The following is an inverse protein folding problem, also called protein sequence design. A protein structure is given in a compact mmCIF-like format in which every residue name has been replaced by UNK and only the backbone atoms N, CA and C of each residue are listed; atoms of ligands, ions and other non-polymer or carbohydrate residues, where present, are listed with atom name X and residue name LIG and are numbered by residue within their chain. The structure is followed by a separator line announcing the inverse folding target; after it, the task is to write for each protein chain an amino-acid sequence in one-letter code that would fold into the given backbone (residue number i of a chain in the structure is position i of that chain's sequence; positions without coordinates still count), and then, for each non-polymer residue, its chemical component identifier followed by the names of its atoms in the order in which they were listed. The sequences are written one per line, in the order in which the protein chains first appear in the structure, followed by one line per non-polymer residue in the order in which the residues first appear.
data_IF_176894005749
#
_entry.id   IF_176894005749
#
_cell.length_a   1.000
_cell.length_b   1.000
_cell.length_c   1.000
_cell.angle_alpha   90.00
_cell.angle_beta   90.00
_cell.angle_gamma   90.00
#
_symmetry.space_group_name_H-M   'P 1'
#
loop_
_entity.id
_entity.type
_entity.pdbx_description
1 polymer ?
#
# COMPACT_ATOMS: atom_id res chain seq x y z
N UNK A 1 72.35 7.43 56.39
CA UNK A 1 71.28 8.63 56.47
C UNK A 1 70.83 8.37 55.80
N UNK A 2 69.73 7.67 55.20
CA UNK A 2 68.55 7.43 54.62
C UNK A 2 67.89 8.62 53.87
N UNK A 3 67.64 9.59 52.93
CA UNK A 3 66.76 10.46 52.46
C UNK A 3 65.39 9.37 51.40
N UNK A 4 64.24 9.68 52.23
CA UNK A 4 63.11 9.32 51.53
C UNK A 4 62.77 10.56 50.86
N UNK A 5 62.48 9.93 49.03
CA UNK A 5 61.77 11.05 48.31
C UNK A 5 60.69 11.40 48.77
N UNK A 6 60.37 12.76 48.52
CA UNK A 6 59.25 13.46 49.07
C UNK A 6 57.94 13.57 47.99
N UNK A 7 57.01 13.27 48.67
CA UNK A 7 55.21 13.14 48.32
C UNK A 7 55.18 14.25 47.51
N UNK A 8 55.76 14.25 46.28
CA UNK A 8 55.55 15.53 45.27
C UNK A 8 54.51 14.90 43.63
N UNK A 9 53.89 13.67 43.79
CA UNK A 9 52.81 13.21 42.80
C UNK A 9 51.60 13.40 43.10
N UNK A 10 50.77 13.77 44.23
CA UNK A 10 49.53 14.10 44.68
C UNK A 10 48.98 15.30 44.62
N UNK A 11 49.72 16.81 44.23
CA UNK A 11 49.36 17.77 43.75
C UNK A 11 48.69 17.84 42.09
N UNK A 12 49.77 17.31 41.48
CA UNK A 12 48.82 17.22 40.05
C UNK A 12 48.20 16.68 39.76
N UNK A 13 47.86 15.63 40.14
CA UNK A 13 46.62 15.08 39.84
C UNK A 13 45.43 15.20 40.19
N UNK A 14 45.63 16.32 41.65
CA UNK A 14 44.24 17.17 41.86
C UNK A 14 43.74 17.92 41.03
N UNK A 15 44.99 18.85 40.68
CA UNK A 15 44.30 19.71 39.56
C UNK A 15 43.86 19.32 38.11
N UNK A 16 43.84 18.17 37.58
CA UNK A 16 43.88 17.52 36.40
C UNK A 16 42.48 17.11 36.33
N UNK A 17 42.17 16.34 38.14
CA UNK A 17 40.70 16.33 38.66
C UNK A 17 40.11 17.50 38.00
N UNK A 18 40.44 18.60 38.38
CA UNK A 18 39.43 19.76 38.78
C UNK A 18 39.44 20.72 37.47
N UNK A 19 40.15 20.43 36.32
CA UNK A 19 40.31 21.13 35.14
C UNK A 19 38.76 20.18 34.61
N UNK A 20 39.17 18.74 34.44
CA UNK A 20 37.81 18.08 33.75
C UNK A 20 36.82 18.06 34.55
N UNK A 21 36.08 18.48 36.13
CA UNK A 21 35.32 18.96 36.42
C UNK A 21 34.61 20.48 35.85
N UNK A 22 35.27 21.29 35.76
CA UNK A 22 34.88 22.64 35.12
C UNK A 22 34.82 22.36 33.88
N UNK A 23 35.37 21.66 32.65
CA UNK A 23 34.87 21.80 31.18
C UNK A 23 33.36 21.38 31.47
N UNK A 24 33.36 19.61 32.01
CA UNK A 24 31.70 19.16 31.80
C UNK A 24 30.52 19.93 32.78
N UNK A 25 31.10 20.65 33.35
CA UNK A 25 30.13 22.41 34.10
C UNK A 25 29.65 23.25 32.88
N UNK A 26 30.81 23.57 32.09
CA UNK A 26 30.48 24.15 30.78
C UNK A 26 29.78 23.59 30.01
N UNK A 27 29.88 22.63 29.41
CA UNK A 27 29.21 21.37 28.61
C UNK A 27 28.03 21.76 28.67
N UNK A 28 27.21 21.52 29.91
CA UNK A 28 26.40 21.14 31.05
C UNK A 28 25.63 22.32 30.86
N UNK A 29 25.89 23.18 31.32
CA UNK A 29 25.63 24.96 30.76
C UNK A 29 25.30 25.50 29.08
N UNK A 30 25.82 24.85 28.56
CA UNK A 30 25.47 25.12 27.15
C UNK A 30 24.44 24.17 26.55
N UNK A 31 24.65 23.01 27.16
CA UNK A 31 23.17 21.65 26.49
C UNK A 31 22.07 22.54 27.05
N UNK A 32 21.77 23.02 28.66
CA UNK A 32 20.59 23.80 29.26
C UNK A 32 19.77 24.79 28.81
N UNK A 33 21.36 25.60 27.94
CA UNK A 33 20.68 26.48 26.99
C UNK A 33 19.95 26.64 25.75
N UNK A 34 20.49 25.24 25.12
CA UNK A 34 19.85 24.54 24.21
C UNK A 34 18.74 24.19 23.88
N UNK A 35 18.58 23.37 25.27
CA UNK A 35 17.14 23.27 25.76
C UNK A 35 16.07 24.19 25.57
N UNK A 36 16.33 25.08 26.52
CA UNK A 36 15.62 26.62 26.67
C UNK A 36 15.32 26.99 25.53
N UNK A 37 16.04 26.84 24.21
CA UNK A 37 16.15 27.97 22.92
C UNK A 37 14.85 26.80 22.09
N UNK A 38 15.23 25.84 22.55
CA UNK A 38 14.61 24.37 21.50
C UNK A 38 13.33 24.97 21.72
N UNK A 39 13.01 24.53 23.31
CA UNK A 39 11.29 24.79 23.72
C UNK A 39 10.73 25.97 23.38
N UNK A 40 11.22 27.31 23.36
CA UNK A 40 10.79 28.36 22.89
C UNK A 40 10.76 28.31 21.54
N UNK A 41 11.31 27.70 20.93
CA UNK A 41 10.91 27.58 19.17
C UNK A 41 9.74 26.43 19.19
N UNK A 42 9.80 24.98 19.76
CA UNK A 42 8.69 24.45 19.93
C UNK A 42 7.12 25.40 20.29
N UNK A 43 7.44 26.25 20.90
CA UNK A 43 6.01 26.68 21.36
C UNK A 43 5.76 27.76 20.18
N UNK A 44 7.07 28.17 19.63
CA UNK A 44 6.38 29.24 18.18
C UNK A 44 5.83 28.21 17.01
N UNK A 45 6.27 27.17 17.07
CA UNK A 45 5.80 26.79 15.56
C UNK A 45 4.21 26.17 16.03
N UNK A 46 3.97 25.64 17.72
CA UNK A 46 2.62 25.25 17.99
C UNK A 46 1.71 26.22 17.31
N UNK A 47 2.22 27.53 18.31
CA UNK A 47 0.93 28.69 17.99
C UNK A 47 1.36 29.04 16.25
N UNK A 48 2.01 28.64 15.65
CA UNK A 48 2.53 28.97 14.10
C UNK A 48 0.92 27.91 13.45
N UNK A 49 1.62 26.64 14.17
CA UNK A 49 0.31 25.72 13.55
C UNK A 49 -1.24 25.95 13.52
N UNK A 50 -1.46 26.17 15.33
CA UNK A 50 -2.80 26.54 15.72
C UNK A 50 -3.28 28.07 14.35
N UNK A 51 -2.62 28.90 14.90
CA UNK A 51 -3.41 30.14 13.77
C UNK A 51 -3.50 29.40 12.36
N UNK A 52 -2.65 29.04 11.67
CA UNK A 52 -3.06 28.10 10.38
C UNK A 52 -4.10 27.43 10.16
N UNK A 53 -4.16 26.54 11.38
CA UNK A 53 -5.37 26.03 11.77
C UNK A 53 -6.63 26.24 11.65
N UNK A 54 -6.70 27.72 12.39
CA UNK A 54 -7.86 28.54 12.82
C UNK A 54 -8.02 29.39 11.45
N UNK A 55 -7.16 29.61 10.32
CA UNK A 55 -7.08 30.47 9.18
C UNK A 55 -8.01 29.25 8.21
N UNK A 56 -7.72 27.95 8.50
CA UNK A 56 -8.19 27.17 7.47
C UNK A 56 -9.87 27.32 8.01
N UNK A 57 -10.05 27.60 8.95
CA UNK A 57 -11.54 27.52 9.47
C UNK A 57 -12.23 28.88 9.07
N UNK A 58 -11.93 29.41 8.31
CA UNK A 58 -12.63 30.91 8.06
C UNK A 58 -13.71 30.40 7.42
N UNK A 59 -15.06 30.85 7.60
CA UNK A 59 -15.76 30.86 6.50
C UNK A 59 -15.70 30.78 5.32
N UNK A 60 -14.75 31.46 4.53
CA UNK A 60 -14.71 31.84 3.71
C UNK A 60 -14.19 30.79 2.64
N UNK A 61 -12.95 30.31 3.44
CA UNK A 61 -12.09 28.67 3.03
C UNK A 61 -12.99 27.86 3.10
N UNK A 62 -14.00 26.79 3.89
CA UNK A 62 -15.12 26.47 3.74
C UNK A 62 -15.84 26.81 2.50
N UNK A 63 -16.43 28.06 2.44
CA UNK A 63 -17.60 28.05 1.21
C UNK A 63 -16.49 27.92 -0.10
N UNK A 64 -14.98 28.04 0.18
CA UNK A 64 -14.57 27.98 -1.24
C UNK A 64 -14.06 26.03 -1.54
N UNK A 65 -14.15 25.40 -0.55
CA UNK A 65 -13.69 24.14 -0.45
C UNK A 65 -14.97 23.46 -0.79
N UNK A 66 -16.53 24.03 -0.16
CA UNK A 66 -18.04 23.60 -0.34
C UNK A 66 -18.11 23.73 -1.98
N UNK A 67 -17.81 25.01 -2.50
CA UNK A 67 -17.70 25.23 -3.99
C UNK A 67 -16.94 24.57 -4.99
N UNK A 68 -15.91 23.79 -4.14
CA UNK A 68 -14.97 22.98 -5.30
C UNK A 68 -15.72 21.65 -5.10
N UNK A 69 -16.05 21.15 -4.14
CA UNK A 69 -16.66 19.51 -3.79
C UNK A 69 -18.41 20.03 -5.13
N UNK A 70 -18.85 21.25 -5.14
CA UNK A 70 -20.07 21.47 -5.94
C UNK A 70 -19.56 20.97 -7.46
N UNK A 71 -18.73 22.03 -7.99
CA UNK A 71 -17.89 21.32 -9.45
C UNK A 71 -17.82 20.33 -9.67
N UNK A 72 -16.82 20.02 -8.38
CA UNK A 72 -16.40 18.30 -8.83
C UNK A 72 -17.55 17.57 -9.10
N UNK A 73 -18.19 17.42 -8.39
CA UNK A 73 -19.39 16.36 -8.95
C UNK A 73 -20.38 16.93 -10.16
N UNK A 74 -20.53 18.11 -9.97
CA UNK A 74 -21.13 18.51 -11.21
C UNK A 74 -20.15 17.71 -12.71
N UNK A 75 -19.19 18.20 -12.82
CA UNK A 75 -18.07 17.82 -13.56
C UNK A 75 -17.67 16.36 -13.84
N UNK A 76 -18.27 15.70 -12.63
CA UNK A 76 -17.95 14.14 -12.24
C UNK A 76 -19.39 13.62 -13.19
N UNK A 77 -20.44 14.25 -12.95
CA UNK A 77 -22.16 13.53 -13.77
C UNK A 77 -21.65 13.53 -15.07
N UNK A 78 -21.22 15.00 -15.54
CA UNK A 78 -20.67 15.15 -17.12
C UNK A 78 -19.98 14.40 -17.85
N UNK A 79 -19.08 14.06 -17.09
CA UNK A 79 -17.91 12.97 -17.30
C UNK A 79 -18.40 11.31 -17.28
N UNK A 80 -19.10 11.11 -16.63
CA UNK A 80 -19.68 9.28 -16.27
C UNK A 80 -20.41 9.48 -17.47
N UNK A 81 -21.42 10.44 -18.40
CA UNK A 81 -22.02 10.20 -19.33
C UNK A 81 -21.39 10.09 -20.54
N UNK A 82 -20.18 10.83 -20.46
CA UNK A 82 -19.71 10.41 -22.32
C UNK A 82 -18.10 9.38 -21.92
N UNK A 83 -17.97 9.48 -20.87
CA UNK A 83 -16.87 8.30 -20.97
C UNK A 83 -16.91 7.40 -20.37
N UNK A 84 -17.44 6.28 -21.06
CA UNK A 84 -16.76 4.50 -20.37
C UNK A 84 -15.89 4.57 -19.69
N UNK A 85 -15.62 4.65 -18.75
CA UNK A 85 -14.43 3.98 -17.99
C UNK A 85 -13.54 3.03 -18.70
N UNK A 86 -12.28 3.23 -19.20
CA UNK A 86 -11.60 2.21 -19.01
C UNK A 86 -11.50 1.34 -18.34
N UNK A 87 -11.53 1.16 -17.09
CA UNK A 87 -11.63 -0.20 -16.35
C UNK A 87 -13.39 -0.54 -16.54
N UNK A 88 -14.35 -0.11 -16.87
CA UNK A 88 -15.19 -0.98 -17.42
C UNK A 88 -15.39 -1.44 -18.36
N UNK A 89 -14.40 -1.72 -18.89
CA UNK A 89 -14.74 -2.59 -20.50
C UNK A 89 -13.87 -3.67 -20.66
N UNK A 90 -14.89 -4.77 -20.90
CA UNK A 90 -14.73 -6.03 -20.54
C UNK A 90 -14.43 -6.81 -21.71
N UNK A 91 -14.78 -8.50 -21.68
CA UNK A 91 -14.37 -9.09 -22.93
C UNK A 91 -15.08 -9.12 -24.01
N UNK A 92 -16.28 -8.23 -23.70
CA UNK A 92 -17.55 -8.23 -24.91
C UNK A 92 -17.20 -6.91 -25.34
N UNK A 93 -17.10 -6.19 -25.18
CA UNK A 93 -15.99 -4.90 -25.43
C UNK A 93 -14.77 -5.36 -26.68
N UNK A 94 -13.59 -6.41 -25.83
CA UNK A 94 -12.68 -6.42 -26.63
C UNK A 94 -12.94 -6.95 -27.70
N UNK A 95 -13.83 -7.61 -27.92
CA UNK A 95 -14.21 -8.70 -28.96
C UNK A 95 -14.64 -7.71 -30.63
N UNK A 96 -15.43 -6.63 -29.89
CA UNK A 96 -16.07 -5.95 -30.81
C UNK A 96 -14.99 -4.75 -31.66
N UNK A 97 -13.76 -4.46 -30.58
CA UNK A 97 -12.57 -3.73 -31.12
C UNK A 97 -12.12 -3.84 -32.29
N UNK A 98 -11.38 -3.27 -33.60
CA UNK A 98 -10.85 -3.69 -34.51
C UNK A 98 -9.06 -3.90 -34.05
N UNK A 99 -8.42 -4.84 -34.12
CA UNK A 99 -7.47 -4.98 -34.03
C UNK A 99 -6.13 -3.98 -33.99
N UNK A 100 -6.35 -2.96 -34.51
CA UNK A 100 -5.58 -1.93 -34.39
C UNK A 100 -6.00 -1.14 -32.33
N UNK A 101 -7.11 -0.87 -32.47
CA UNK A 101 -7.77 -0.34 -31.21
C UNK A 101 -7.05 -1.26 -30.34
N UNK A 102 -7.45 -2.54 -30.46
CA UNK A 102 -6.68 -3.76 -29.53
C UNK A 102 -5.58 -3.65 -28.78
N UNK A 103 -4.47 -3.31 -30.30
CA UNK A 103 -2.75 -3.31 -29.74
C UNK A 103 -3.22 -1.76 -29.49
N UNK A 104 -3.24 -0.63 -29.46
CA UNK A 104 -3.37 0.78 -28.95
C UNK A 104 -3.85 0.42 -27.62
N UNK A 105 -5.29 -0.30 -27.09
CA UNK A 105 -5.31 -0.44 -25.88
C UNK A 105 -4.05 -0.97 -24.97
N UNK A 106 -3.22 -1.94 -25.06
CA UNK A 106 -2.06 -2.58 -24.85
C UNK A 106 -1.57 -1.68 -24.41
N UNK A 107 -0.40 -1.01 -25.95
CA UNK A 107 0.05 0.54 -25.24
C UNK A 107 -0.46 1.24 -24.54
N UNK A 108 -1.42 1.60 -24.76
CA UNK A 108 -1.62 2.57 -23.85
C UNK A 108 -1.94 2.49 -22.16
N UNK A 109 -1.89 0.68 -22.14
CA UNK A 109 -1.89 0.54 -20.70
C UNK A 109 -0.63 0.50 -19.85
N UNK A 110 0.31 -0.26 -21.06
CA UNK A 110 1.79 -0.24 -20.88
C UNK A 110 1.74 1.32 -20.29
N UNK A 111 1.81 2.40 -21.56
CA UNK A 111 2.17 3.82 -20.94
C UNK A 111 1.76 4.24 -19.04
N UNK A 112 0.74 4.17 -19.67
CA UNK A 112 -0.01 4.35 -18.01
C UNK A 112 0.49 4.00 -17.16
N UNK A 113 0.85 2.43 -17.10
CA UNK A 113 1.35 1.72 -16.16
C UNK A 113 2.90 2.46 -15.54
N UNK A 114 3.71 2.65 -16.47
CA UNK A 114 4.81 2.86 -16.13
C UNK A 114 5.12 4.46 -15.83
N UNK A 115 4.00 4.94 -16.66
CA UNK A 115 3.97 6.52 -15.26
C UNK A 115 3.40 6.66 -14.28
N UNK A 116 2.67 5.39 -13.98
CA UNK A 116 1.74 5.26 -12.00
C UNK A 116 2.84 4.54 -11.62
N UNK A 117 4.43 3.54 -11.85
CA UNK A 117 5.33 2.95 -11.11
C UNK A 117 5.90 4.07 -10.99
N UNK A 118 6.15 5.00 -11.97
CA UNK A 118 7.58 6.07 -11.63
C UNK A 118 6.47 6.93 -10.85
N UNK A 119 5.77 7.78 -10.64
CA UNK A 119 5.12 8.24 -9.55
C UNK A 119 4.81 8.07 -7.90
N UNK A 120 4.33 6.30 -8.21
CA UNK A 120 4.81 5.77 -6.93
C UNK A 120 6.01 6.03 -6.40
N UNK A 121 7.28 5.34 -7.42
CA UNK A 121 8.28 5.20 -7.08
C UNK A 121 8.68 7.04 -6.24
N UNK A 122 8.25 7.84 -7.02
CA UNK A 122 8.58 9.03 -6.42
C UNK A 122 7.95 9.16 -5.30
N UNK A 123 6.57 9.08 -4.85
CA UNK A 123 5.88 8.64 -3.67
C UNK A 123 6.32 8.21 -2.48
N UNK A 124 7.18 6.90 -2.77
CA UNK A 124 7.84 6.45 -2.18
C UNK A 124 9.35 6.57 -2.00
N UNK A 125 9.79 7.32 -2.30
CA UNK A 125 10.86 8.05 -2.07
C UNK A 125 11.08 9.19 -1.00
N UNK A 126 9.65 9.89 -1.31
CA UNK A 126 9.12 10.94 -0.15
C UNK A 126 8.70 10.31 1.22
N UNK A 127 8.24 9.45 1.27
CA UNK A 127 7.26 8.91 2.63
C UNK A 127 8.33 7.77 2.71
N UNK A 128 8.96 6.80 2.31
CA UNK A 128 9.71 5.70 2.43
C UNK A 128 10.70 5.35 3.66
N UNK A 129 11.39 6.66 4.38
CA UNK A 129 11.78 5.96 5.93
C UNK A 129 11.16 5.07 6.50
N UNK A 130 9.72 4.46 6.04
CA UNK A 130 8.77 4.32 7.22
C UNK A 130 8.20 3.09 6.70
N UNK A 131 8.16 2.83 4.90
CA UNK A 131 7.48 1.64 4.73
C UNK A 131 8.52 0.19 3.63
N UNK A 132 8.35 -0.57 4.20
CA UNK A 132 9.32 -1.87 3.74
C UNK A 132 9.02 -2.49 2.29
N UNK A 133 10.19 -2.71 1.96
CA UNK A 133 10.47 -2.60 0.40
C UNK A 133 9.60 -3.96 -0.36
N UNK A 134 9.10 -5.16 0.31
CA UNK A 134 8.26 -5.90 -0.15
C UNK A 134 6.72 -6.01 -0.27
N UNK A 135 6.55 -3.79 0.14
CA UNK A 135 5.37 -4.07 -0.80
C UNK A 135 5.04 -2.68 -1.80
N UNK A 136 6.26 -3.11 -3.18
CA UNK A 136 6.68 -2.52 -3.82
C UNK A 136 5.72 -3.51 -4.67
N UNK A 137 4.61 -2.97 -5.89
CA UNK A 137 4.48 -3.97 -6.79
C UNK A 137 5.26 -4.16 -7.68
N UNK A 138 5.49 -5.70 -7.44
CA UNK A 138 6.84 -6.24 -8.75
C UNK A 138 5.98 -6.43 -9.99
N UNK A 139 7.05 -5.77 -10.99
CA UNK A 139 6.53 -5.59 -12.74
C UNK A 139 5.63 -6.61 -12.99
N UNK A 140 3.91 -6.77 -13.07
CA UNK A 140 3.57 -7.65 -13.31
C UNK A 140 3.38 -7.57 -14.91
N UNK A 141 4.15 -7.56 -15.73
CA UNK A 141 4.64 -7.48 -17.03
C UNK A 141 5.78 -8.22 -17.09
N UNK A 142 5.81 -9.51 -17.73
CA UNK A 142 7.66 -10.19 -18.19
C UNK A 142 8.47 -9.57 -18.82
N UNK A 143 9.89 -9.24 -18.46
CA UNK A 143 10.37 -8.60 -19.38
C UNK A 143 10.35 -9.19 -20.93
N UNK A 144 10.52 -8.48 -22.09
CA UNK A 144 10.29 -9.06 -23.35
C UNK A 144 9.00 -9.67 -23.83
N UNK A 145 8.20 -8.97 -23.08
CA UNK A 145 6.41 -9.57 -23.39
C UNK A 145 6.29 -8.13 -24.65
N UNK A 146 5.80 -8.88 -25.61
CA UNK A 146 5.13 -7.77 -27.07
C UNK A 146 4.06 -7.47 -26.04
N UNK A 147 3.69 -6.65 -26.88
CA UNK A 147 2.33 -6.18 -27.33
C UNK A 147 1.45 -7.23 -27.72
N UNK A 148 1.77 -7.63 -29.03
CA UNK A 148 0.94 -8.37 -29.88
C UNK A 148 0.72 -9.84 -28.80
N UNK A 149 1.87 -10.69 -27.86
CA UNK A 149 1.95 -11.35 -27.30
C UNK A 149 0.56 -11.80 -26.29
N UNK A 150 0.63 -9.92 -25.45
CA UNK A 150 -0.31 -9.97 -24.56
C UNK A 150 -2.13 -10.33 -25.29
N UNK A 151 -1.94 -8.78 -26.36
CA UNK A 151 -3.05 -9.11 -26.94
C UNK A 151 -3.76 -10.68 -27.58
N UNK A 152 -2.68 -11.45 -28.34
CA UNK A 152 -3.15 -12.39 -28.50
C UNK A 152 -3.09 -13.83 -27.54
N UNK A 153 -2.75 -13.46 -26.00
CA UNK A 153 -3.01 -13.85 -25.01
C UNK A 153 -4.97 -13.48 -24.41
N UNK A 154 -4.78 -12.33 -24.50
CA UNK A 154 -6.37 -11.80 -24.53
C UNK A 154 -7.61 -12.42 -25.49
N UNK A 155 -7.12 -12.01 -26.35
CA UNK A 155 -7.73 -12.79 -27.45
C UNK A 155 -8.04 -14.53 -27.09
N UNK A 156 -7.29 -15.59 -26.75
CA UNK A 156 -7.46 -16.55 -26.35
C UNK A 156 -7.86 -17.07 -24.86
N UNK A 157 -7.97 -15.61 -23.95
CA UNK A 157 -8.90 -15.54 -23.02
C UNK A 157 -10.19 -15.57 -22.70
N UNK A 158 -10.41 -14.31 -23.66
CA UNK A 158 -12.17 -14.24 -24.16
C UNK A 158 -12.19 -15.47 -25.31
N UNK A 159 -11.70 -16.40 -25.53
CA UNK A 159 -12.64 -17.66 -26.32
C UNK A 159 -13.77 -18.06 -25.45
N UNK A 160 -12.89 -18.32 -23.96
CA UNK A 160 -13.84 -18.80 -23.04
C UNK A 160 -14.99 -17.87 -22.49
N UNK A 161 -16.34 -18.00 -22.55
CA UNK A 161 -17.27 -17.22 -22.58
C UNK A 161 -17.40 -16.77 -21.21
N UNK A 162 -17.29 -17.47 -19.78
CA UNK A 162 -17.32 -17.42 -18.71
C UNK A 162 -16.09 -16.52 -18.61
N UNK A 163 -15.21 -16.12 -19.19
CA UNK A 163 -14.12 -14.56 -19.04
C UNK A 163 -14.68 -13.97 -19.82
N UNK A 164 -15.96 -13.45 -20.47
CA UNK A 164 -16.18 -11.87 -20.92
C UNK A 164 -16.39 -10.91 -19.90
N UNK A 165 -17.00 -11.54 -18.71
CA UNK A 165 -17.01 -10.26 -17.62
C UNK A 165 -16.26 -9.81 -17.09
N UNK A 166 -14.94 -10.55 -17.01
CA UNK A 166 -13.77 -9.96 -16.63
C UNK A 166 -13.02 -8.88 -17.22
N UNK A 167 -12.50 -7.81 -16.46
CA UNK A 167 -12.30 -6.50 -17.51
C UNK A 167 -11.14 -6.66 -17.82
N UNK A 168 -10.53 -5.82 -18.78
CA UNK A 168 -9.88 -5.99 -20.04
C UNK A 168 -8.30 -5.76 -19.18
N UNK A 169 -8.55 -4.92 -18.12
CA UNK A 169 -7.02 -4.76 -17.06
C UNK A 169 -7.02 -5.75 -16.77
N UNK A 170 -7.60 -6.86 -15.92
CA UNK A 170 -7.38 -7.93 -15.16
C UNK A 170 -6.92 -8.95 -16.06
N UNK A 171 -7.76 -8.76 -17.55
CA UNK A 171 -7.27 -10.07 -18.12
C UNK A 171 -5.80 -10.04 -18.90
N UNK A 172 -5.44 -8.91 -18.60
CA UNK A 172 -3.84 -8.32 -19.04
C UNK A 172 -3.15 -8.95 -18.04
N UNK A 173 -3.10 -8.80 -16.76
CA UNK A 173 -2.69 -9.49 -15.70
C UNK A 173 -2.79 -10.91 -15.34
N UNK A 174 -4.19 -11.63 -15.69
CA UNK A 174 -3.62 -12.89 -16.09
C UNK A 174 -3.24 -13.38 -17.08
N UNK A 175 -2.98 -13.06 -18.48
CA UNK A 175 -2.28 -13.30 -19.61
C UNK A 175 -0.60 -13.18 -19.04
N UNK A 176 -0.47 -11.73 -18.46
CA UNK A 176 1.14 -11.91 -17.93
C UNK A 176 1.62 -12.89 -16.95
N UNK A 177 0.29 -13.29 -16.21
CA UNK A 177 1.00 -14.23 -15.22
C UNK A 177 1.53 -15.91 -16.40
N UNK A 178 0.74 -16.00 -17.45
CA UNK A 178 0.63 -17.26 -17.90
C UNK A 178 1.92 -17.39 -18.77
N UNK A 179 2.47 -16.05 -18.81
CA UNK A 179 3.44 -15.45 -19.71
C UNK A 179 4.67 -15.87 -19.55
N UNK A 180 4.49 -15.69 -18.31
CA UNK A 180 5.65 -15.65 -16.70
C UNK A 180 5.96 -16.67 -16.38
N UNK A 181 4.90 -18.05 -16.38
CA UNK A 181 4.64 -19.29 -16.17
C UNK A 181 4.36 -19.77 -14.92
N UNK A 182 3.77 -18.84 -14.12
CA UNK A 182 2.98 -18.61 -12.69
C UNK A 182 2.40 -20.32 -12.66
N UNK A 183 2.52 -20.41 -11.30
CA UNK A 183 1.38 -21.59 -10.64
C UNK A 183 -0.04 -21.66 -11.48
N UNK A 184 -0.09 -22.59 -11.95
CA UNK A 184 -1.22 -22.99 -12.84
C UNK A 184 -2.74 -22.81 -12.12
N UNK A 185 -2.30 -22.71 -10.64
CA UNK A 185 -3.56 -23.17 -9.31
C UNK A 185 -4.05 -21.94 -9.20
N UNK A 186 -2.70 -20.95 -9.27
CA UNK A 186 -2.50 -19.82 -8.75
C UNK A 186 -3.54 -18.68 -10.32
N UNK A 187 -2.82 -18.84 -11.29
CA UNK A 187 -3.76 -18.44 -12.29
C UNK A 187 -5.25 -18.69 -12.36
N UNK A 188 -6.09 -19.90 -12.55
CA UNK A 188 -6.65 -20.43 -12.08
C UNK A 188 -7.88 -19.63 -10.60
N UNK A 189 -6.99 -19.63 -9.83
CA UNK A 189 -7.52 -19.52 -8.65
C UNK A 189 -7.72 -17.46 -8.82
N UNK A 190 -6.96 -16.99 -9.49
CA UNK A 190 -7.28 -15.77 -10.08
C UNK A 190 -8.37 -15.59 -10.95
N UNK A 191 -8.17 -16.12 -11.85
CA UNK A 191 -9.90 -16.23 -12.74
C UNK A 191 -10.92 -16.12 -11.81
N UNK A 192 -11.02 -17.90 -11.22
CA UNK A 192 -12.10 -17.51 -10.40
C UNK A 192 -12.28 -16.98 -9.59
N UNK A 193 -11.63 -15.63 -8.97
CA UNK A 193 -11.69 -14.62 -8.31
C UNK A 193 -12.51 -13.57 -8.87
N UNK A 194 -11.78 -13.39 -10.14
CA UNK A 194 -12.20 -12.24 -10.65
C UNK A 194 -13.71 -12.55 -11.66
N UNK A 195 -14.05 -14.04 -11.80
CA UNK A 195 -15.43 -14.05 -12.04
C UNK A 195 -16.50 -14.40 -10.68
N UNK A 196 -15.93 -13.91 -9.86
CA UNK A 196 -16.66 -13.82 -8.29
C UNK A 196 -16.95 -12.88 -7.72
N UNK A 197 -16.38 -12.03 -8.45
CA UNK A 197 -15.46 -10.61 -7.45
C UNK A 197 -16.69 -9.56 -7.52
N UNK A 198 -17.38 -9.70 -5.81
CA UNK A 198 -18.69 -8.87 -5.79
C UNK A 198 -17.71 -7.64 -6.05
N UNK A 199 -19.21 -6.96 -7.13
CA UNK A 199 -18.91 -5.68 -6.56
C UNK A 199 -18.25 -5.01 -5.76
N UNK A 200 -17.02 -4.56 -5.63
CA UNK A 200 -15.83 -3.63 -4.65
C UNK A 200 -16.73 -2.77 -3.99
N UNK A 201 -17.22 -3.20 -2.84
CA UNK A 201 -17.94 -2.35 -1.62
C UNK A 201 -16.77 -2.07 -1.14
N UNK A 202 -15.69 -0.89 -1.75
CA UNK A 202 -14.75 -1.10 -0.69
C UNK A 202 -14.94 -0.46 0.90
N UNK A 203 -16.39 -0.19 1.03
CA UNK A 203 -16.81 0.26 2.48
C UNK A 203 -17.04 -1.00 3.42
N UNK A 204 -17.24 -2.09 2.67
CA UNK A 204 -17.42 -3.39 3.10
C UNK A 204 -15.94 -3.82 3.79
N UNK A 205 -15.09 -3.83 2.98
CA UNK A 205 -13.84 -3.66 3.24
C UNK A 205 -13.02 -3.25 4.35
N UNK A 206 -13.07 -1.71 4.09
CA UNK A 206 -12.87 -0.83 5.45
C UNK A 206 -13.69 -1.62 6.77
N UNK A 207 -14.91 -1.87 6.67
CA UNK A 207 -15.71 -1.69 7.70
C UNK A 207 -15.63 -3.15 8.35
N UNK A 208 -14.97 -4.23 7.61
CA UNK A 208 -13.88 -5.90 7.79
C UNK A 208 -12.69 -4.90 8.66
N UNK A 209 -12.02 -4.32 8.15
CA UNK A 209 -10.75 -3.95 8.78
C UNK A 209 -10.96 -3.09 10.00
N UNK A 210 -11.42 -2.59 9.90
CA UNK A 210 -12.02 -1.46 11.23
C UNK A 210 -12.24 -2.70 12.37
N UNK A 211 -12.87 -3.92 12.42
CA UNK A 211 -13.41 -5.00 13.12
C UNK A 211 -11.68 -5.99 13.41
N UNK A 212 -10.92 -5.58 12.81
CA UNK A 212 -10.20 -6.02 13.05
C UNK A 212 -8.81 -5.73 14.05
N UNK A 213 -8.91 -4.01 14.17
CA UNK A 213 -8.38 -3.75 15.27
C UNK A 213 -8.83 -4.09 16.50
N UNK A 214 -9.96 -4.11 16.53
CA UNK A 214 -10.91 -5.08 18.13
C UNK A 214 -10.66 -6.12 18.56
N UNK A 215 -10.19 -6.63 17.84
CA UNK A 215 -9.74 -8.08 17.99
C UNK A 215 -8.19 -8.94 18.95
N UNK A 216 -7.00 -7.64 17.90
CA UNK A 216 -5.98 -7.90 18.64
C UNK A 216 -5.56 -7.09 20.12
N UNK A 217 -6.97 -6.70 20.68
CA UNK A 217 -7.09 -6.42 22.22
C UNK A 217 -7.54 -7.37 22.70
N UNK A 218 -8.09 -8.84 22.61
CA UNK A 218 -7.69 -10.01 23.30
C UNK A 218 -9.45 -10.68 23.85
N UNK A 219 -9.68 -10.07 22.78
CA UNK A 219 -11.57 -10.67 22.86
C UNK A 219 -11.82 -11.50 21.48
N UNK A 220 -12.59 -12.96 21.95
CA UNK A 220 -13.08 -13.66 21.60
C UNK A 220 -12.32 -13.86 19.98
N UNK A 221 -12.18 -15.09 19.56
CA UNK A 221 -11.98 -16.04 18.05
C UNK A 221 -12.85 -14.96 17.64
N UNK A 222 -12.84 -14.48 16.36
CA UNK A 222 -13.54 -13.72 15.42
C UNK A 222 -14.39 -14.69 14.60
N UNK A 223 -15.73 -14.97 14.72
CA UNK A 223 -16.52 -15.11 13.77
C UNK A 223 -16.35 -15.28 12.04
N UNK A 224 -15.61 -14.02 12.12
CA UNK A 224 -15.27 -13.28 10.37
C UNK A 224 -13.95 -14.53 9.70
N UNK A 225 -14.25 -15.07 9.02
CA UNK A 225 -12.94 -15.62 8.38
C UNK A 225 -12.05 -14.78 7.66
N UNK A 226 -12.95 -13.90 7.11
CA UNK A 226 -11.15 -12.82 6.83
C UNK A 226 -10.67 -12.21 7.90
N UNK A 227 -10.65 -12.66 8.91
CA UNK A 227 -9.63 -12.33 10.07
C UNK A 227 -8.35 -13.24 9.83
N UNK A 228 -8.17 -14.61 9.42
CA UNK A 228 -7.23 -15.48 9.24
C UNK A 228 -6.78 -14.89 7.76
N UNK A 229 -7.35 -13.90 6.75
CA UNK A 229 -6.40 -13.74 5.76
C UNK A 229 -5.35 -12.43 6.03
N UNK A 230 -5.36 -12.19 7.09
CA UNK A 230 -4.71 -10.74 7.55
C UNK A 230 -3.70 -11.45 8.32
N UNK A 231 -3.38 -12.36 8.57
CA UNK A 231 -2.54 -12.81 10.27
C UNK A 231 -1.10 -13.04 9.69
N UNK A 232 -1.26 -13.02 7.74
CA UNK A 232 0.67 -13.71 7.36
C UNK A 232 1.28 -14.15 8.51
N UNK A 233 0.30 -14.91 9.09
CA UNK A 233 0.98 -15.94 9.31
C UNK A 233 0.41 -17.51 9.63
N UNK A 234 1.12 -18.13 8.78
CA UNK A 234 0.97 -19.85 7.60
C UNK A 234 0.62 -20.56 8.97
N UNK A 235 1.33 -20.41 10.41
CA UNK A 235 0.59 -21.53 10.85
C UNK A 235 -0.77 -21.55 11.46
N UNK A 236 -1.23 -20.37 11.74
CA UNK A 236 -2.40 -19.92 12.63
C UNK A 236 -3.42 -20.41 10.91
N UNK A 237 -2.81 -20.00 9.81
CA UNK A 237 -4.22 -20.27 8.41
C UNK A 237 -4.06 -21.53 8.71
N UNK A 238 -2.98 -22.24 8.46
CA UNK A 238 -3.38 -24.09 8.37
C UNK A 238 -4.50 -24.27 9.65
N UNK A 239 -4.03 -23.79 10.58
CA UNK A 239 -4.46 -24.36 12.00
C UNK A 239 -6.25 -23.83 12.28
N UNK A 240 -6.27 -22.94 11.22
CA UNK A 240 -7.97 -22.52 11.09
C UNK A 240 -8.78 -23.07 10.15
N UNK A 241 -7.51 -23.79 8.66
CA UNK A 241 -8.22 -24.79 8.27
C UNK A 241 -8.61 -26.11 8.34
N UNK A 242 -7.22 -26.67 8.96
CA UNK A 242 -7.59 -27.41 9.90
C UNK A 242 -8.65 -28.32 10.69
N UNK A 243 -9.28 -26.59 11.33
CA UNK A 243 -10.10 -26.77 12.61
C UNK A 243 -11.49 -26.39 11.65
N UNK A 244 -11.76 -26.19 10.44
CA UNK A 244 -12.45 -25.87 9.48
C UNK A 244 -13.23 -24.92 10.27
N UNK A 245 -12.43 -23.59 10.86
CA UNK A 245 -13.18 -22.40 11.11
C UNK A 245 -13.12 -21.45 9.97
N UNK A 246 -12.46 -22.12 8.95
CA UNK A 246 -12.35 -21.37 7.33
C UNK A 246 -12.03 -22.52 6.43
N UNK A 247 -12.16 -21.99 4.89
CA UNK A 247 -12.13 -23.00 4.02
C UNK A 247 -11.27 -21.99 2.37
N UNK A 248 -11.19 -22.58 2.05
CA UNK A 248 -9.99 -22.12 0.59
C UNK A 248 -10.56 -21.23 0.15
N UNK A 249 -12.04 -21.37 -0.01
CA UNK A 249 -12.70 -20.64 -0.85
C UNK A 249 -13.14 -19.10 0.07
N UNK A 250 -13.21 -19.25 1.37
CA UNK A 250 -13.49 -18.09 2.00
C UNK A 250 -12.01 -16.92 1.90
N UNK A 251 -10.78 -17.56 1.54
CA UNK A 251 -9.72 -16.76 1.36
C UNK A 251 -9.96 -16.27 -0.56
N UNK A 252 -10.39 -16.91 -1.23
CA UNK A 252 -10.58 -16.96 -2.37
C UNK A 252 -11.92 -15.56 -2.58
N UNK A 253 -12.84 -15.43 -1.68
CA UNK A 253 -13.65 -14.65 -1.40
C UNK A 253 -13.14 -13.11 -1.20
N UNK A 254 -11.80 -13.65 -0.58
CA UNK A 254 -10.81 -12.59 0.43
C UNK A 254 -9.84 -11.34 -0.61
N UNK A 255 -9.88 -12.11 -2.08
CA UNK A 255 -9.00 -11.84 -2.18
C UNK A 255 -7.16 -12.67 -2.36
N UNK A 256 -7.49 -13.86 -1.79
CA UNK A 256 -6.07 -14.94 -1.62
C UNK A 256 -5.85 -15.87 -1.42
N UNK A 257 -5.35 -16.06 -2.78
CA UNK A 257 -4.90 -17.83 -3.08
C UNK A 257 -4.34 -18.53 -1.67
N UNK A 258 -4.69 -20.05 -1.22
CA UNK A 258 -4.03 -20.61 -0.33
C UNK A 258 -3.56 -21.75 -0.57
N UNK A 259 -2.27 -22.01 -1.01
CA UNK A 259 -1.77 -23.47 -1.77
C UNK A 259 -1.56 -24.59 -0.10
N UNK A 260 -1.74 -25.25 -0.52
CA UNK A 260 -1.36 -26.63 -0.31
C UNK A 260 -0.44 -26.56 1.12
N UNK A 261 0.57 -25.56 0.96
CA UNK A 261 1.43 -25.58 2.21
C UNK A 261 0.76 -24.27 3.22
N UNK A 262 -0.42 -23.57 3.12
CA UNK A 262 -0.87 -22.50 3.51
C UNK A 262 -0.45 -21.63 2.97
N UNK A 263 0.94 -21.27 2.02
CA UNK A 263 0.47 -19.81 2.17
C UNK A 263 -0.75 -19.30 1.20
N UNK A 264 -0.21 -17.95 1.87
CA UNK A 264 -1.29 -16.72 0.85
C UNK A 264 -0.73 -16.07 -0.03
N UNK A 265 -1.09 -16.21 -1.02
CA UNK A 265 -1.03 -15.28 -2.59
C UNK A 265 -1.94 -14.44 -2.78
N UNK A 266 -1.59 -13.09 -2.70
CA UNK A 266 -2.59 -11.79 -2.89
C UNK A 266 -3.28 -12.01 -4.77
N UNK A 267 -4.39 -12.08 -4.65
CA UNK A 267 -5.33 -11.91 -5.92
C UNK A 267 -5.28 -10.17 -6.22
N UNK A 268 -5.37 -10.45 -7.74
CA UNK A 268 -5.13 -9.15 -8.13
C UNK A 268 -6.68 -8.57 -8.43
N UNK A 269 -7.10 -7.40 -8.64
CA UNK A 269 -8.36 -6.47 -9.06
C UNK A 269 -8.09 -5.39 -9.48
N UNK A 270 -8.09 -4.90 -10.63
CA UNK A 270 -7.78 -3.39 -11.15
C UNK A 270 -9.26 -2.95 -11.28
N UNK A 271 -10.03 -3.76 -12.33
CA UNK A 271 -11.42 -2.85 -12.99
C UNK A 271 -12.71 -3.09 -12.17
N UNK A 272 -13.29 -1.96 -12.53
CA UNK A 272 -14.20 -1.77 -11.74
C UNK A 272 -15.53 -2.91 -12.15
N UNK A 273 -16.00 -3.74 -11.20
CA UNK A 273 -17.04 -4.37 -11.21
C UNK A 273 -18.16 -4.18 -10.44
N UNK A 274 -19.31 -4.07 -11.50
CA UNK A 274 -20.82 -3.58 -10.97
C UNK A 274 -21.84 -4.93 -10.83
#
# INVERSE_FOLDING_TARGET
MDNKPGNVDNEEKIGQKAEGEISDIEKLKAAEKKIADLKSKNEELEKRASDAEAALLQPDYLNFLDSLDKKSQEEETVQKEKYVYVLENDGNIWLKLSEDFRIGYVVGFFAGKDIADQQYKIFIKIWSNSLPPSLLPSSYIPKGTTTEQIKDGINAFYKDFANRKIKIVDAISVVSMQIKGEDPKLIEAQIGYLRTAPEIDAMRYLQEVKEYGKYRKGKKEPNNPLYYCYIDDKKETLKAIEKGLVSKEHFLKAGYYCDEQGNLAPLICYGIYK
#
